data_IF_973623910285
#
_entry.id   IF_973623910285
#
_cell.length_a   1.000
_cell.length_b   1.000
_cell.length_c   1.000
_cell.angle_alpha   90.00
_cell.angle_beta   90.00
_cell.angle_gamma   90.00
#
_symmetry.space_group_name_H-M   'P 1'
#
loop_
_entity.id
_entity.type
_entity.pdbx_description
1 polymer ?
#
# COMPACT_ATOMS: atom_id res chain seq x y z
N UNK A 1 -42.23 -16.20 -49.59
CA UNK A 1 -40.56 -16.48 -49.63
C UNK A 1 -40.47 -15.51 -48.22
N UNK A 2 -39.81 -16.79 -47.26
CA UNK A 2 -40.08 -16.70 -45.96
C UNK A 2 -37.99 -16.06 -45.55
N UNK A 3 -37.54 -14.52 -45.59
CA UNK A 3 -36.21 -14.32 -44.96
C UNK A 3 -36.19 -14.66 -43.48
N UNK A 4 -35.41 -15.86 -43.19
CA UNK A 4 -34.84 -16.02 -41.73
C UNK A 4 -34.41 -15.15 -41.48
N UNK A 5 -34.36 -14.32 -40.94
CA UNK A 5 -33.23 -13.34 -40.14
C UNK A 5 -32.07 -14.32 -39.53
N UNK A 6 -31.24 -14.91 -39.52
CA UNK A 6 -29.90 -15.54 -38.74
C UNK A 6 -29.49 -14.76 -37.45
N UNK A 7 -29.95 -15.36 -36.10
CA UNK A 7 -29.09 -14.70 -35.33
C UNK A 7 -27.38 -14.56 -35.25
N UNK A 8 -26.86 -13.76 -34.85
CA UNK A 8 -25.06 -13.83 -35.05
C UNK A 8 -25.06 -14.52 -33.91
N UNK A 9 -24.05 -15.53 -33.75
CA UNK A 9 -23.25 -16.47 -32.85
C UNK A 9 -22.84 -15.20 -32.19
N UNK A 10 -23.12 -15.56 -30.24
CA UNK A 10 -23.00 -15.14 -29.27
C UNK A 10 -21.24 -15.52 -28.88
N UNK A 11 -20.14 -14.70 -28.74
CA UNK A 11 -19.22 -15.00 -28.48
C UNK A 11 -18.71 -15.71 -26.86
N UNK A 12 -17.68 -16.94 -27.69
CA UNK A 12 -17.94 -18.37 -27.09
C UNK A 12 -17.36 -18.22 -26.04
N UNK A 13 -17.41 -18.49 -24.79
CA UNK A 13 -16.83 -18.48 -23.08
C UNK A 13 -15.38 -18.51 -22.88
N UNK A 14 -14.18 -18.68 -24.14
CA UNK A 14 -13.04 -19.01 -23.80
C UNK A 14 -12.25 -18.20 -23.95
N UNK A 15 -12.62 -16.67 -24.17
CA UNK A 15 -11.49 -15.98 -24.92
C UNK A 15 -11.33 -14.75 -23.97
N UNK A 16 -12.52 -14.88 -22.72
CA UNK A 16 -12.82 -14.36 -21.81
C UNK A 16 -11.35 -14.21 -20.21
N UNK A 17 -10.38 -15.56 -20.54
CA UNK A 17 -9.89 -15.73 -19.08
C UNK A 17 -8.40 -15.89 -19.81
N UNK A 18 -7.98 -14.86 -19.59
CA UNK A 18 -6.16 -13.94 -20.21
C UNK A 18 -5.96 -12.70 -19.51
N UNK A 19 -6.52 -12.60 -18.23
CA UNK A 19 -6.43 -11.50 -17.43
C UNK A 19 -6.79 -11.25 -16.69
N UNK A 20 -6.58 -12.11 -15.63
CA UNK A 20 -6.69 -12.00 -13.87
C UNK A 20 -5.50 -12.03 -13.09
N UNK A 21 -4.83 -10.81 -13.20
CA UNK A 21 -3.58 -10.61 -12.02
C UNK A 21 -4.71 -10.27 -10.68
N UNK A 22 -4.22 -11.04 -9.45
CA UNK A 22 -4.56 -10.95 -8.15
C UNK A 22 -5.49 -10.00 -8.05
N UNK A 23 -6.70 -10.82 -7.03
CA UNK A 23 -7.37 -11.05 -5.63
C UNK A 23 -8.19 -9.25 -5.74
N UNK A 24 -9.03 -9.50 -6.57
CA UNK A 24 -10.05 -8.40 -6.00
C UNK A 24 -10.90 -8.84 -5.57
N UNK A 25 -10.65 -8.85 -3.80
CA UNK A 25 -12.03 -8.71 -3.01
C UNK A 25 -13.00 -7.81 -3.00
N UNK A 26 -14.37 -7.85 -3.77
CA UNK A 26 -15.01 -6.40 -3.61
C UNK A 26 -15.33 -6.38 -2.39
N UNK A 27 -14.10 -5.27 -1.74
CA UNK A 27 -14.81 -3.91 -0.83
C UNK A 27 -15.61 -3.14 -1.22
N UNK A 28 -16.85 -3.30 -0.74
CA UNK A 28 -18.04 -2.63 -1.14
C UNK A 28 -17.77 -1.63 0.42
N UNK A 29 -18.15 -0.22 -0.33
CA UNK A 29 -17.53 0.92 0.56
C UNK A 29 -19.14 1.28 1.25
N UNK A 30 -18.66 1.43 2.24
CA UNK A 30 -20.15 1.66 3.10
C UNK A 30 -20.68 3.01 2.80
N UNK A 31 -20.01 3.92 2.12
CA UNK A 31 -20.57 5.03 1.95
C UNK A 31 -20.66 5.66 0.16
N UNK A 32 -20.49 4.36 -0.45
CA UNK A 32 -21.00 4.68 -1.89
C UNK A 32 -19.80 4.85 -2.97
N UNK A 33 -18.76 5.52 -2.28
CA UNK A 33 -17.60 6.19 -3.40
C UNK A 33 -16.13 5.34 -2.19
N UNK A 34 -15.59 4.27 -3.38
CA UNK A 34 -14.46 3.95 -3.17
C UNK A 34 -13.35 4.68 -2.34
N UNK A 35 -12.45 4.77 -1.49
CA UNK A 35 -11.47 5.79 -0.67
C UNK A 35 -10.23 4.73 -0.45
N UNK A 36 -9.20 5.23 -0.96
CA UNK A 36 -7.93 4.89 -1.44
C UNK A 36 -7.44 5.93 -0.65
N UNK A 37 -6.58 4.88 1.13
CA UNK A 37 -6.09 5.61 1.87
C UNK A 37 -4.43 5.24 1.46
N UNK A 38 -3.63 6.59 1.37
CA UNK A 38 -2.13 6.59 0.65
C UNK A 38 -1.19 7.18 2.05
N UNK A 39 -0.54 6.28 2.49
CA UNK A 39 0.85 6.76 3.41
C UNK A 39 2.11 6.42 3.25
N UNK A 40 2.69 7.84 3.82
CA UNK A 40 4.25 7.03 4.09
C UNK A 40 4.80 6.46 4.66
N UNK A 41 5.43 5.66 4.59
CA UNK A 41 6.13 4.65 5.78
C UNK A 41 6.93 4.90 6.03
N UNK A 42 8.36 5.25 5.67
CA UNK A 42 9.62 6.17 6.80
C UNK A 42 9.29 7.11 7.52
N UNK A 43 7.88 8.07 6.92
CA UNK A 43 7.87 8.97 8.36
C UNK A 43 6.73 8.85 8.92
N UNK A 44 5.89 7.41 8.89
CA UNK A 44 4.85 6.85 10.04
C UNK A 44 6.17 5.83 10.67
N UNK A 45 6.90 5.19 10.15
CA UNK A 45 7.74 4.31 10.91
C UNK A 45 8.44 5.23 12.09
N UNK A 46 9.41 6.55 11.24
CA UNK A 46 9.71 7.39 12.52
C UNK A 46 9.42 7.88 13.53
N UNK A 47 7.58 8.40 13.37
CA UNK A 47 6.92 8.74 14.32
C UNK A 47 6.79 7.06 15.34
N UNK A 48 6.78 6.29 14.92
CA UNK A 48 6.66 5.28 15.73
C UNK A 48 7.34 4.88 16.81
N UNK A 49 8.91 4.88 16.26
CA UNK A 49 10.01 4.66 16.99
C UNK A 49 10.15 5.38 17.94
N UNK A 50 9.72 6.54 17.97
CA UNK A 50 9.98 8.00 18.78
C UNK A 50 8.51 8.16 19.93
N UNK A 51 7.26 7.62 19.64
CA UNK A 51 6.40 7.35 20.45
C UNK A 51 6.31 6.69 21.63
N UNK A 52 6.93 5.38 21.66
CA UNK A 52 6.63 4.48 22.50
C UNK A 52 8.33 4.00 23.27
N UNK A 53 8.78 3.85 24.12
CA UNK A 53 9.39 3.58 24.97
C UNK A 53 10.73 2.64 24.59
N UNK A 54 11.59 2.09 23.99
CA UNK A 54 12.09 0.89 23.40
C UNK A 54 12.34 -0.64 24.63
N UNK A 55 12.10 0.10 26.11
CA UNK A 55 12.68 -0.24 26.89
C UNK A 55 11.14 -1.18 27.70
N UNK A 56 10.11 -0.86 26.91
CA UNK A 56 9.26 -1.38 27.62
C UNK A 56 8.40 -2.55 26.03
N UNK A 57 9.51 -2.89 25.38
CA UNK A 57 8.82 -3.29 23.99
C UNK A 57 10.48 -3.69 23.46
N UNK A 58 10.24 -5.00 23.64
CA UNK A 58 11.19 -5.89 23.59
C UNK A 58 10.84 -7.30 23.61
N UNK A 59 11.47 -7.76 22.34
CA UNK A 59 11.40 -9.72 22.39
C UNK A 59 12.08 -10.10 23.27
N UNK A 60 11.89 -11.80 23.65
CA UNK A 60 12.76 -12.35 24.89
C UNK A 60 14.36 -12.30 24.55
N UNK A 61 14.34 -12.06 23.58
CA UNK A 61 15.75 -11.93 23.30
C UNK A 61 16.63 -10.76 23.27
N UNK A 62 15.58 -9.93 24.11
CA UNK A 62 16.12 -8.22 24.29
C UNK A 62 16.31 -7.56 22.67
N UNK A 63 15.30 -7.81 21.41
CA UNK A 63 15.02 -6.89 20.38
C UNK A 63 14.25 -6.24 21.03
N UNK A 64 14.52 -4.47 20.20
CA UNK A 64 13.05 -3.97 20.33
C UNK A 64 12.48 -3.84 18.93
N UNK A 65 10.70 -4.15 19.11
CA UNK A 65 9.54 -4.03 18.54
C UNK A 65 8.78 -2.90 18.44
N UNK A 66 9.49 -1.79 19.32
CA UNK A 66 8.56 -0.44 20.05
C UNK A 66 7.68 0.11 18.23
N UNK A 67 8.95 0.31 17.08
CA UNK A 67 8.21 0.99 16.12
C UNK A 67 7.55 -0.07 15.50
N UNK A 68 7.50 -1.30 15.54
CA UNK A 68 6.55 -2.05 14.73
C UNK A 68 4.90 -2.50 15.17
N UNK A 69 5.46 -2.37 16.83
CA UNK A 69 4.25 -1.75 17.50
C UNK A 69 3.34 -0.40 17.59
N UNK A 70 3.98 0.60 17.32
CA UNK A 70 3.54 1.78 17.25
C UNK A 70 2.60 1.82 15.73
N UNK A 71 3.48 1.95 15.11
CA UNK A 71 3.41 1.48 13.17
C UNK A 71 2.02 1.10 12.96
N UNK A 72 2.42 -0.34 13.98
CA UNK A 72 0.86 -1.44 13.33
C UNK A 72 -0.46 -0.87 13.83
N UNK A 73 0.03 -0.23 15.30
CA UNK A 73 -0.86 0.39 15.88
C UNK A 73 -1.67 1.26 15.61
N UNK A 74 -1.30 2.16 15.15
CA UNK A 74 -1.11 3.61 14.19
C UNK A 74 -1.86 3.30 13.03
N UNK A 75 -1.21 2.69 11.98
CA UNK A 75 -2.48 1.79 11.03
C UNK A 75 -3.49 1.53 10.81
N UNK A 76 -3.51 0.06 11.81
CA UNK A 76 -5.12 0.20 12.79
C UNK A 76 -6.42 0.93 12.78
N UNK A 77 -5.44 2.18 13.45
CA UNK A 77 -6.35 2.80 14.30
C UNK A 77 -7.14 3.72 12.76
N UNK A 78 -5.78 4.16 11.94
CA UNK A 78 -6.78 4.87 10.66
C UNK A 78 -7.28 4.15 9.79
N UNK A 79 -7.13 2.54 9.77
CA UNK A 79 -8.17 1.86 8.96
C UNK A 79 -9.46 2.02 9.46
N UNK A 80 -9.84 1.95 10.74
CA UNK A 80 -10.68 2.14 11.71
C UNK A 80 -11.93 3.07 11.63
N UNK A 81 -10.71 4.17 12.03
CA UNK A 81 -11.68 5.51 11.67
C UNK A 81 -12.08 6.06 10.35
N UNK A 82 -11.13 5.78 9.59
CA UNK A 82 -11.20 5.84 7.75
C UNK A 82 -11.85 5.59 7.04
N UNK A 83 -12.23 4.08 7.42
CA UNK A 83 -12.92 2.83 6.91
C UNK A 83 -12.46 2.65 5.12
N UNK A 84 -11.68 2.99 4.59
CA UNK A 84 -11.23 2.86 3.28
C UNK A 84 -11.50 1.69 3.08
N UNK A 85 -11.48 1.94 1.38
CA UNK A 85 -11.42 0.25 0.64
C UNK A 85 -10.17 -0.16 -0.04
N UNK A 86 -9.44 0.93 -0.02
CA UNK A 86 -8.30 0.22 -0.53
C UNK A 86 -7.04 1.23 0.55
N UNK A 87 -6.00 0.38 0.73
CA UNK A 87 -4.60 0.83 1.38
C UNK A 87 -3.18 0.76 0.36
N UNK A 88 -2.51 1.85 0.18
CA UNK A 88 -1.22 2.00 0.25
C UNK A 88 -0.13 2.42 0.89
N UNK A 89 0.94 2.16 0.99
CA UNK A 89 2.06 2.34 1.77
C UNK A 89 3.10 2.93 1.40
N UNK A 90 3.79 3.55 0.88
CA UNK A 90 4.93 3.91 0.24
C UNK A 90 6.21 3.75 1.15
N UNK A 91 7.50 2.99 0.70
CA UNK A 91 8.69 2.93 1.46
C UNK A 91 9.59 2.99 0.39
N UNK A 92 10.25 4.26 0.72
CA UNK A 92 11.86 4.54 0.07
C UNK A 92 12.44 3.71 0.17
N UNK A 93 12.92 3.09 -0.74
CA UNK A 93 14.29 2.63 -0.79
C UNK A 93 15.48 3.70 -0.71
N UNK A 94 16.17 3.50 0.28
CA UNK A 94 17.56 4.48 -0.04
C UNK A 94 18.84 3.57 -0.79
N UNK A 95 18.13 3.78 -2.63
CA UNK A 95 19.06 3.44 -3.42
C UNK A 95 19.73 4.92 -3.62
N UNK A 96 21.13 4.26 -3.41
CA UNK A 96 22.14 5.41 -4.08
C UNK A 96 22.28 5.59 -5.46
N UNK A 97 21.31 5.01 -6.37
CA UNK A 97 21.32 5.12 -7.84
C UNK A 97 19.92 5.88 -8.00
N UNK A 98 19.23 6.83 -7.66
CA UNK A 98 18.42 6.98 -8.11
C UNK A 98 18.79 8.33 -8.72
N UNK A 99 18.08 8.71 -10.07
CA UNK A 99 18.30 9.69 -10.91
C UNK A 99 17.94 10.85 -10.42
N UNK A 100 18.20 10.99 -9.32
CA UNK A 100 18.19 12.85 -8.65
C UNK A 100 19.41 12.94 -8.37
N UNK A 101 20.44 12.08 -7.87
CA UNK A 101 21.83 12.39 -7.83
C UNK A 101 22.88 12.31 -9.00
N UNK A 102 22.13 12.57 -10.13
CA UNK A 102 23.22 12.27 -11.67
C UNK A 102 22.90 13.97 -12.23
N UNK A 103 21.48 14.54 -11.85
CA UNK A 103 21.26 15.77 -11.72
C UNK A 103 21.73 17.01 -10.86
N UNK A 104 22.32 16.23 -9.72
CA UNK A 104 22.63 17.78 -8.61
C UNK A 104 23.74 16.63 -7.66
N UNK A 105 24.82 16.75 -7.69
CA UNK A 105 26.36 16.26 -6.80
C UNK A 105 26.06 16.22 -5.60
N UNK A 106 25.23 18.33 -5.07
CA UNK A 106 24.88 18.08 -3.80
C UNK A 106 23.86 17.99 -2.94
N UNK A 107 22.70 16.74 -3.20
CA UNK A 107 21.84 16.28 -2.82
C UNK A 107 22.12 15.42 -2.11
N UNK A 108 21.50 15.72 -0.65
CA UNK A 108 21.73 15.33 0.11
C UNK A 108 22.74 15.85 1.38
N UNK A 109 23.53 16.87 1.03
CA UNK A 109 25.03 17.02 1.44
C UNK A 109 24.83 17.38 3.06
N UNK A 110 23.84 17.58 3.82
CA UNK A 110 23.78 17.96 5.07
C UNK A 110 22.74 16.61 6.00
N UNK A 111 23.10 15.55 5.64
CA UNK A 111 22.66 14.54 6.81
C UNK A 111 23.55 14.34 7.14
N UNK A 112 24.40 14.14 8.63
CA UNK A 112 25.56 13.66 9.05
C UNK A 112 24.85 12.44 9.56
N UNK A 113 26.17 11.09 8.91
CA UNK A 113 25.79 9.95 9.42
C UNK A 113 25.98 10.19 11.20
#
# INVERSE_FOLDING_TARGET
MSETTKLAPLPSSTDALKDRSATEVPVVPATGRPRLLVLDGHSMAFRAFFALPADKFSTANGQHTNAIHGFTSMLINLIKEQQPTHVAVAFDVSDDTTHRKAEYSDYKGGRNE
#
